data_IF_985189717016
#
_entry.id   IF_985189717016
#
_cell.length_a   1.000
_cell.length_b   1.000
_cell.length_c   1.000
_cell.angle_alpha   90.00
_cell.angle_beta   90.00
_cell.angle_gamma   90.00
#
_symmetry.space_group_name_H-M   'P 1'
#
loop_
_entity.id
_entity.type
_entity.pdbx_description
1 polymer ?
#
# COMPACT_ATOMS: atom_id res chain seq x y z
N UNK A 1 33.12 -26.53 35.17
CA UNK A 1 31.77 -26.12 35.18
C UNK A 1 31.11 -25.94 34.13
N UNK A 2 29.65 -26.61 34.60
CA UNK A 2 28.77 -26.65 33.31
C UNK A 2 27.66 -25.28 32.90
N UNK A 3 28.21 -24.85 31.69
CA UNK A 3 27.40 -23.72 31.26
C UNK A 3 26.29 -24.25 31.03
N UNK A 4 25.09 -23.84 31.89
CA UNK A 4 23.52 -23.93 31.47
C UNK A 4 23.00 -22.83 30.63
N UNK A 5 23.02 -23.61 29.20
CA UNK A 5 22.78 -22.17 28.21
C UNK A 5 20.96 -22.15 28.30
N UNK A 6 20.07 -21.11 28.90
CA UNK A 6 19.30 -20.79 28.85
C UNK A 6 18.44 -20.55 27.34
N UNK A 7 17.89 -21.08 26.72
CA UNK A 7 17.17 -20.21 25.55
C UNK A 7 16.06 -19.65 25.71
N UNK A 8 15.80 -18.54 24.83
CA UNK A 8 15.16 -17.53 25.18
C UNK A 8 13.46 -18.62 24.69
N UNK A 9 12.05 -17.92 24.89
CA UNK A 9 11.30 -18.49 24.89
C UNK A 9 10.96 -18.67 23.28
N UNK A 10 11.33 -17.45 22.25
CA UNK A 10 11.23 -17.55 21.11
C UNK A 10 12.27 -18.30 20.06
N UNK A 11 12.87 -19.37 20.69
CA UNK A 11 13.87 -20.26 20.04
C UNK A 11 13.20 -21.34 19.96
N UNK A 12 13.07 -21.56 18.29
CA UNK A 12 12.96 -22.48 17.75
C UNK A 12 14.23 -23.52 17.18
N UNK A 13 13.51 -25.08 17.70
CA UNK A 13 15.14 -25.74 17.36
C UNK A 13 14.92 -25.72 15.72
N UNK A 14 16.26 -26.04 14.86
CA UNK A 14 15.86 -26.33 13.49
C UNK A 14 15.30 -27.20 13.04
N UNK A 15 14.91 -28.05 13.81
CA UNK A 15 14.06 -29.35 13.24
C UNK A 15 12.55 -28.77 13.40
N UNK A 16 12.25 -27.62 13.63
CA UNK A 16 11.11 -26.88 13.59
C UNK A 16 11.07 -26.09 12.42
N UNK A 17 12.42 -25.44 12.28
CA UNK A 17 12.24 -24.55 10.88
C UNK A 17 11.77 -25.45 9.28
N UNK A 18 11.24 -24.65 8.63
CA UNK A 18 10.70 -25.16 7.26
C UNK A 18 12.31 -25.46 6.75
N UNK A 19 12.39 -26.28 6.06
CA UNK A 19 13.79 -26.68 4.84
C UNK A 19 13.73 -25.73 3.77
N UNK A 20 14.88 -25.33 3.89
CA UNK A 20 15.07 -24.50 2.19
C UNK A 20 14.38 -24.93 1.14
N UNK A 21 14.72 -26.05 1.19
CA UNK A 21 13.78 -26.78 -0.08
C UNK A 21 12.81 -26.38 0.13
N UNK A 22 11.74 -26.70 0.83
CA UNK A 22 10.12 -26.35 1.05
C UNK A 22 10.44 -25.10 0.57
N UNK A 23 11.16 -24.19 1.33
CA UNK A 23 10.16 -22.80 1.37
C UNK A 23 10.72 -21.81 -0.28
N UNK A 24 11.83 -22.40 -0.53
CA UNK A 24 12.20 -22.42 -2.09
C UNK A 24 11.23 -22.96 -3.57
N UNK A 25 10.81 -23.77 -2.93
CA UNK A 25 9.85 -25.15 -3.85
C UNK A 25 8.42 -24.09 -3.36
N UNK A 26 7.73 -22.99 -2.43
CA UNK A 26 6.50 -23.17 -2.48
C UNK A 26 5.63 -22.44 -3.72
N UNK A 27 6.18 -21.89 -4.49
CA UNK A 27 5.72 -21.52 -5.62
C UNK A 27 5.41 -22.70 -6.69
N UNK A 28 6.12 -23.54 -6.49
CA UNK A 28 6.07 -25.34 -6.86
C UNK A 28 4.75 -25.55 -6.80
N UNK A 29 4.77 -25.89 -4.89
CA UNK A 29 3.93 -26.97 -4.57
C UNK A 29 2.59 -25.67 -4.37
N UNK A 30 2.14 -24.38 -4.73
CA UNK A 30 1.31 -23.73 -5.19
C UNK A 30 0.41 -23.90 -6.22
N UNK A 31 1.75 -24.05 -7.25
CA UNK A 31 1.26 -24.06 -8.50
C UNK A 31 0.49 -25.73 -8.80
N UNK A 32 1.34 -26.35 -8.04
CA UNK A 32 0.31 -27.91 -8.65
C UNK A 32 -1.12 -28.43 -7.08
N UNK A 33 -1.06 -27.77 -6.44
CA UNK A 33 -1.79 -27.83 -5.62
C UNK A 33 -3.21 -26.81 -6.60
N UNK A 34 -2.90 -26.05 -6.94
CA UNK A 34 -4.22 -25.43 -8.12
C UNK A 34 -4.05 -26.26 -8.80
N UNK A 35 -3.56 -26.98 -9.35
CA UNK A 35 -4.03 -27.97 -10.80
C UNK A 35 -4.93 -29.06 -10.26
N UNK A 36 -4.67 -29.13 -9.15
CA UNK A 36 -5.48 -31.01 -8.49
C UNK A 36 -6.94 -29.92 -8.30
N UNK A 37 -7.30 -29.27 -8.27
CA UNK A 37 -8.86 -28.34 -7.72
C UNK A 37 -9.75 -27.83 -8.80
N UNK A 38 -9.22 -27.83 -9.97
CA UNK A 38 -9.68 -27.19 -11.17
C UNK A 38 -10.74 -28.15 -11.84
N UNK A 39 -11.39 -29.23 -11.13
CA UNK A 39 -12.24 -30.31 -12.23
C UNK A 39 -13.83 -30.33 -11.45
N UNK A 40 -13.97 -29.10 -10.48
CA UNK A 40 -15.42 -28.84 -10.04
C UNK A 40 -16.07 -28.00 -9.88
N UNK A 41 -16.09 -26.53 -9.90
CA UNK A 41 -16.30 -25.53 -10.02
C UNK A 41 -16.52 -24.64 -11.38
N UNK A 42 -16.90 -24.87 -12.43
CA UNK A 42 -16.67 -23.80 -13.50
C UNK A 42 -18.54 -23.95 -14.05
N UNK A 43 -19.44 -23.28 -12.81
CA UNK A 43 -20.32 -22.18 -13.39
C UNK A 43 -20.84 -21.38 -11.89
N UNK A 44 -21.15 -20.49 -12.93
CA UNK A 44 -21.74 -19.16 -12.07
C UNK A 44 -21.12 -18.37 -11.11
N UNK A 45 -19.90 -17.38 -11.39
CA UNK A 45 -19.22 -16.30 -10.75
C UNK A 45 -19.53 -15.61 -11.86
N UNK A 46 -19.88 -14.45 -12.30
CA UNK A 46 -19.69 -13.58 -13.70
C UNK A 46 -18.48 -12.87 -12.87
N UNK A 47 -17.75 -13.35 -13.96
CA UNK A 47 -16.25 -12.94 -13.48
C UNK A 47 -16.32 -11.38 -14.55
N UNK A 48 -16.15 -10.99 -13.75
CA UNK A 48 -15.68 -9.14 -14.45
C UNK A 48 -13.98 -9.37 -15.17
N UNK A 49 -13.78 -9.88 -16.31
CA UNK A 49 -13.07 -9.39 -17.07
C UNK A 49 -11.67 -8.35 -16.07
N UNK A 50 -10.50 -8.71 -16.28
CA UNK A 50 -9.63 -7.95 -15.94
C UNK A 50 -9.31 -6.17 -16.04
N UNK A 51 -9.70 -6.10 -17.48
CA UNK A 51 -9.91 -5.09 -18.82
C UNK A 51 -10.84 -4.22 -17.67
N UNK A 52 -12.32 -4.94 -17.80
CA UNK A 52 -13.49 -4.24 -16.84
C UNK A 52 -13.80 -3.60 -15.46
N UNK A 53 -12.42 -4.64 -14.79
CA UNK A 53 -12.17 -4.01 -13.97
C UNK A 53 -11.24 -3.14 -13.41
N UNK A 54 -10.36 -2.80 -14.64
CA UNK A 54 -9.44 -1.55 -14.98
C UNK A 54 -10.59 -0.27 -14.91
N UNK A 55 -11.35 -0.62 -15.83
CA UNK A 55 -12.39 0.48 -16.62
C UNK A 55 -12.97 1.49 -15.67
N UNK A 56 -13.42 0.55 -14.60
CA UNK A 56 -13.91 0.79 -13.13
C UNK A 56 -13.05 1.63 -12.43
N UNK A 57 -12.14 1.23 -12.12
CA UNK A 57 -10.69 1.92 -11.36
C UNK A 57 -10.92 2.80 -12.19
N UNK A 58 -10.09 3.37 -13.13
CA UNK A 58 -9.97 4.14 -14.05
C UNK A 58 -10.85 5.43 -13.93
N UNK A 59 -12.02 4.90 -14.00
CA UNK A 59 -13.37 5.83 -14.53
C UNK A 59 -13.41 6.64 -12.40
N UNK A 60 -13.47 5.85 -11.69
CA UNK A 60 -13.45 6.33 -10.26
C UNK A 60 -11.99 7.09 -9.76
N UNK A 61 -10.99 6.97 -10.62
CA UNK A 61 -9.61 7.63 -10.43
C UNK A 61 -9.91 9.18 -11.31
N UNK A 62 -10.77 9.33 -12.18
CA UNK A 62 -10.97 10.48 -13.22
C UNK A 62 -12.05 10.97 -12.68
N UNK A 63 -12.60 10.62 -11.65
CA UNK A 63 -13.80 11.82 -10.98
C UNK A 63 -13.03 12.93 -10.56
N UNK A 64 -13.72 14.03 -10.82
CA UNK A 64 -13.26 15.48 -10.03
C UNK A 64 -12.64 15.33 -8.92
N UNK A 65 -12.97 14.88 -7.83
CA UNK A 65 -12.32 14.86 -6.43
C UNK A 65 -10.86 15.18 -6.31
N UNK A 66 -9.87 14.38 -7.62
CA UNK A 66 -8.84 13.96 -7.77
C UNK A 66 -8.31 15.13 -8.80
N UNK A 67 -8.57 16.34 -8.42
CA UNK A 67 -7.75 17.87 -9.13
C UNK A 67 -6.27 17.21 -9.23
N UNK A 68 -5.70 17.39 -10.38
CA UNK A 68 -4.54 16.83 -10.59
C UNK A 68 -3.62 17.81 -9.75
N UNK A 69 -2.74 17.95 -9.13
CA UNK A 69 -1.97 18.98 -8.55
C UNK A 69 -0.18 18.75 -9.31
N UNK A 70 -0.19 19.84 -10.03
CA UNK A 70 1.14 19.57 -10.75
C UNK A 70 2.09 20.02 -9.91
N UNK A 71 2.96 19.10 -9.95
CA UNK A 71 4.36 19.13 -9.18
C UNK A 71 5.90 18.80 -10.05
N UNK A 72 6.82 19.67 -9.94
CA UNK A 72 8.16 19.68 -10.13
C UNK A 72 8.80 17.92 -8.96
N UNK A 73 9.36 17.04 -10.52
CA UNK A 73 9.96 16.02 -10.20
C UNK A 73 11.25 16.04 -9.28
N UNK A 74 11.63 15.86 -8.46
CA UNK A 74 12.47 15.86 -7.18
C UNK A 74 13.57 14.63 -7.60
N UNK A 75 14.50 15.36 -8.39
CA UNK A 75 15.15 13.91 -9.18
C UNK A 75 16.45 13.65 -8.14
N UNK A 76 16.31 14.10 -6.61
CA UNK A 76 17.57 13.20 -5.59
C UNK A 76 16.42 12.06 -5.21
N UNK A 77 15.21 11.56 -5.75
CA UNK A 77 14.81 11.07 -5.58
C UNK A 77 13.83 10.12 -6.18
N UNK A 78 14.96 8.96 -6.87
CA UNK A 78 14.52 7.74 -8.05
C UNK A 78 15.05 6.56 -7.41
N UNK A 79 14.64 5.86 -8.30
CA UNK A 79 14.38 4.41 -8.21
C UNK A 79 15.20 3.46 -9.65
N UNK A 80 15.47 2.43 -8.92
CA UNK A 80 16.48 1.53 -9.89
C UNK A 80 15.42 0.61 -10.57
N UNK A 81 14.16 0.86 -10.50
CA UNK A 81 13.27 -0.44 -10.56
C UNK A 81 12.16 0.72 -11.45
N UNK A 82 11.03 -0.44 -12.18
CA UNK A 82 10.21 -0.04 -12.89
C UNK A 82 9.15 0.22 -11.90
N UNK A 83 8.52 1.23 -12.07
CA UNK A 83 7.25 1.58 -11.38
C UNK A 83 6.32 0.93 -11.29
N UNK A 84 5.14 0.37 -10.04
CA UNK A 84 4.01 -0.65 -9.94
C UNK A 84 3.32 0.12 -11.16
N UNK A 85 2.61 -0.80 -11.58
CA UNK A 85 1.11 -0.76 -12.57
C UNK A 85 0.10 0.34 -11.66
N UNK A 86 -0.38 1.64 -12.29
CA UNK A 86 -1.22 1.95 -11.82
C UNK A 86 -2.66 1.33 -11.19
N UNK A 87 -2.42 0.44 -11.90
CA UNK A 87 -4.16 -0.37 -11.12
C UNK A 87 -3.70 -1.16 -9.82
N UNK A 88 -2.92 -1.62 -10.09
CA UNK A 88 -2.31 -2.72 -8.76
C UNK A 88 -2.25 -1.90 -8.03
N UNK A 89 -1.58 -0.43 -7.67
CA UNK A 89 -1.12 0.34 -6.48
C UNK A 89 -2.50 0.87 -6.28
N UNK A 90 -3.85 1.52 -7.17
CA UNK A 90 -4.61 1.84 -6.60
C UNK A 90 -5.53 0.77 -6.00
N UNK A 91 -5.75 -0.27 -6.59
CA UNK A 91 -6.59 -1.18 -5.59
C UNK A 91 -6.14 -2.31 -4.27
N UNK A 92 -4.73 -2.17 -4.49
CA UNK A 92 -4.38 -2.93 -3.20
C UNK A 92 -4.29 -1.94 -2.00
N UNK A 93 -5.32 -1.82 -1.35
CA UNK A 93 -5.02 -1.47 0.24
C UNK A 93 -5.79 -1.87 1.48
N UNK A 94 -5.77 -1.13 2.61
CA UNK A 94 -5.47 -1.60 3.27
C UNK A 94 -6.13 -0.63 4.81
N UNK A 95 -6.70 0.47 4.47
CA UNK A 95 -7.50 0.93 5.23
C UNK A 95 -8.39 0.22 6.60
N UNK A 96 -8.41 -0.38 7.44
CA UNK A 96 -9.48 -0.97 8.40
C UNK A 96 -10.63 -0.14 8.66
N UNK A 97 -10.13 1.20 8.94
CA UNK A 97 -11.36 2.10 9.27
C UNK A 97 -12.25 2.07 8.35
N UNK A 98 -12.35 1.68 7.06
CA UNK A 98 -13.07 1.59 5.43
C UNK A 98 -13.53 0.38 5.56
N UNK A 99 -13.32 -1.15 5.69
CA UNK A 99 -12.97 -3.14 5.91
C UNK A 99 -12.26 -3.48 6.05
N UNK A 100 -12.55 -4.61 6.92
CA UNK A 100 -11.41 -5.52 7.04
C UNK A 100 -11.24 -6.21 5.83
N UNK A 101 -11.43 -6.07 4.88
CA UNK A 101 -11.02 -6.60 3.28
C UNK A 101 -9.77 -5.88 3.02
N UNK A 102 -8.83 -6.68 1.95
CA UNK A 102 -8.04 -5.57 0.76
C UNK A 102 -8.95 -4.78 0.04
N UNK A 103 -10.01 -4.95 -0.18
CA UNK A 103 -10.82 -3.96 -1.87
C UNK A 103 -11.25 -2.49 -1.20
N UNK A 104 -10.26 -2.14 0.12
CA UNK A 104 -11.26 -0.78 0.42
C UNK A 104 -11.64 0.19 -0.76
N UNK A 105 -11.04 0.02 -1.82
CA UNK A 105 -11.18 1.08 -2.79
C UNK A 105 -12.65 1.10 -3.11
N UNK A 106 -13.59 0.26 -2.79
CA UNK A 106 -14.89 -0.06 -3.29
C UNK A 106 -15.60 0.99 -2.12
N UNK A 107 -15.10 1.27 -1.39
CA UNK A 107 -15.67 2.07 0.20
C UNK A 107 -15.59 3.64 0.23
N UNK A 108 -14.48 3.85 -0.63
CA UNK A 108 -13.82 5.40 -0.55
C UNK A 108 -14.70 6.29 -0.67
N UNK A 109 -15.82 5.94 -1.77
CA UNK A 109 -16.78 7.12 -2.10
C UNK A 109 -17.76 7.37 -0.89
N UNK A 110 -17.93 7.13 0.38
CA UNK A 110 -18.48 7.60 1.31
C UNK A 110 -17.24 8.86 2.03
N UNK A 111 -15.99 8.51 1.70
CA UNK A 111 -15.13 9.34 2.19
C UNK A 111 -15.23 11.09 1.84
N UNK A 112 -15.77 11.80 2.76
CA UNK A 112 -15.49 13.09 2.16
C UNK A 112 -14.04 14.12 2.89
N UNK A 113 -12.89 14.29 1.78
CA UNK A 113 -11.36 14.23 2.23
C UNK A 113 -11.71 16.00 2.33
N UNK A 114 -12.99 16.70 1.87
CA UNK A 114 -13.17 17.98 2.16
C UNK A 114 -14.18 18.57 3.04
N UNK A 115 -14.50 19.58 3.58
CA UNK A 115 -12.97 20.56 3.91
C UNK A 115 -12.03 19.14 5.35
N UNK A 116 -11.18 19.10 4.93
CA UNK A 116 -10.44 19.01 6.28
C UNK A 116 -9.34 20.09 6.68
N UNK A 117 -9.33 19.79 8.29
CA UNK A 117 -8.37 20.67 8.55
C UNK A 117 -7.49 19.56 9.96
N UNK A 118 -5.76 19.93 9.23
CA UNK A 118 -4.96 19.53 10.10
C UNK A 118 -4.68 20.36 11.65
N UNK A 119 -4.58 19.83 12.84
CA UNK A 119 -4.48 20.07 14.06
C UNK A 119 -3.03 19.81 14.35
N UNK A 120 -2.03 20.68 14.53
CA UNK A 120 -0.44 20.50 14.72
C UNK A 120 -0.61 21.11 16.43
N UNK A 121 0.46 20.35 17.26
CA UNK A 121 0.28 20.23 18.46
C UNK A 121 1.57 19.59 19.36
N UNK A 122 1.31 19.54 20.90
CA UNK A 122 2.53 18.80 21.54
C UNK A 122 3.80 19.67 21.41
N UNK A 123 4.96 19.16 20.94
CA UNK A 123 6.57 19.25 21.04
C UNK A 123 6.88 20.66 19.63
N UNK A 124 5.80 21.58 19.68
CA UNK A 124 5.93 22.35 18.69
C UNK A 124 6.10 24.07 19.25
N UNK A 125 6.67 24.74 18.93
CA UNK A 125 6.94 26.11 19.21
C UNK A 125 5.32 27.00 19.04
N UNK A 126 4.46 26.43 18.55
CA UNK A 126 3.31 27.17 18.78
C UNK A 126 2.63 26.35 17.70
N UNK A 127 1.07 25.77 18.94
CA UNK A 127 -0.16 25.53 18.25
C UNK A 127 -0.46 25.81 17.26
N UNK A 128 -1.20 24.95 16.02
CA UNK A 128 -1.63 25.98 14.55
C UNK A 128 -2.74 24.77 14.60
N UNK A 129 -3.73 25.09 13.60
CA UNK A 129 -4.59 24.59 12.49
C UNK A 129 -4.72 25.25 11.42
N UNK A 130 -4.35 24.09 10.54
CA UNK A 130 -4.57 24.76 8.80
C UNK A 130 -5.45 23.78 8.17
N UNK A 131 -6.25 24.51 7.93
CA UNK A 131 -6.70 23.89 6.67
C UNK A 131 -6.02 23.42 5.41
N UNK A 132 -6.16 22.00 4.66
CA UNK A 132 -5.41 21.46 4.07
C UNK A 132 -5.73 21.92 2.79
N UNK A 133 -6.17 22.42 2.11
CA UNK A 133 -6.18 23.32 0.75
C UNK A 133 -5.21 24.79 1.25
N UNK A 134 -5.10 25.04 2.18
CA UNK A 134 -4.41 26.51 2.49
C UNK A 134 -3.13 25.77 2.71
N UNK A 135 -2.68 25.02 3.01
CA UNK A 135 -1.91 24.48 3.57
C UNK A 135 -0.85 23.59 2.08
N UNK A 136 -2.15 23.36 1.23
CA UNK A 136 -1.05 22.61 -0.57
C UNK A 136 -0.73 23.45 -0.92
N UNK A 137 -1.61 24.79 -0.81
CA UNK A 137 -1.50 26.37 -1.75
C UNK A 137 -0.30 26.90 -1.27
N UNK A 138 0.03 26.67 -0.08
CA UNK A 138 1.36 27.68 0.78
C UNK A 138 2.95 26.86 0.70
N UNK A 139 2.59 25.40 0.36
CA UNK A 139 4.01 24.18 -0.10
C UNK A 139 4.84 24.14 -1.05
N UNK A 140 5.87 24.47 -1.16
CA UNK A 140 6.70 23.31 -2.19
C UNK A 140 6.52 21.78 -2.86
N UNK A 141 5.02 22.04 -3.08
CA UNK A 141 4.85 20.74 -3.37
C UNK A 141 5.14 20.04 -4.58
N UNK A 142 6.41 18.85 -4.47
CA UNK A 142 6.78 17.96 -5.27
C UNK A 142 6.83 16.66 -5.32
N UNK A 143 6.94 15.87 -6.35
CA UNK A 143 6.84 14.86 -6.88
C UNK A 143 8.01 13.54 -6.37
N UNK A 144 8.18 12.65 -5.64
CA UNK A 144 9.51 12.24 -5.39
C UNK A 144 9.01 10.66 -5.44
N UNK A 145 9.87 9.70 -5.96
CA UNK A 145 9.64 8.02 -5.98
C UNK A 145 10.25 7.39 -5.05
N UNK A 146 9.36 6.48 -4.28
CA UNK A 146 9.57 5.95 -3.19
C UNK A 146 9.73 4.18 -3.34
N UNK A 147 10.21 3.54 -2.79
CA UNK A 147 9.76 1.90 -2.14
C UNK A 147 9.00 2.27 -0.73
N UNK A 148 7.85 2.21 -1.13
CA UNK A 148 6.91 1.68 -0.26
C UNK A 148 6.91 0.31 0.31
N UNK A 149 7.08 0.18 1.17
CA UNK A 149 6.75 -1.06 2.03
C UNK A 149 5.91 -0.67 3.29
N UNK A 150 4.65 -1.83 3.51
CA UNK A 150 3.55 -2.10 4.23
C UNK A 150 4.15 -3.30 5.19
N UNK A 151 3.94 -3.69 6.23
CA UNK A 151 4.00 -4.11 7.58
C UNK A 151 2.99 -5.41 6.71
N UNK A 152 1.75 -5.89 6.10
CA UNK A 152 1.05 -6.30 5.24
C UNK A 152 2.02 -7.02 4.62
N UNK A 153 3.45 -7.15 3.84
CA UNK A 153 4.09 -8.14 3.52
C UNK A 153 3.90 -7.42 2.02
N UNK A 154 3.30 -6.73 1.63
CA UNK A 154 3.67 -5.77 0.00
C UNK A 154 4.57 -4.67 -0.07
N UNK A 155 5.13 -4.31 -1.25
CA UNK A 155 5.81 -3.63 -1.59
C UNK A 155 5.38 -2.85 -3.08
N UNK A 156 5.49 -1.77 -3.24
CA UNK A 156 4.98 -1.02 -4.45
C UNK A 156 6.07 0.00 -4.73
N UNK A 157 6.47 0.43 -6.10
CA UNK A 157 7.37 1.59 -6.04
C UNK A 157 6.12 2.70 -6.84
N UNK A 158 6.04 3.66 -6.24
CA UNK A 158 5.21 4.83 -6.80
C UNK A 158 5.80 6.37 -6.21
N UNK A 159 5.13 7.13 -7.26
CA UNK A 159 5.23 8.51 -7.56
C UNK A 159 4.35 8.84 -5.97
N UNK A 160 4.93 9.96 -5.41
CA UNK A 160 4.10 10.35 -4.10
C UNK A 160 4.28 12.33 -4.68
N UNK A 161 2.83 12.49 -4.74
CA UNK A 161 3.16 14.34 -4.41
C UNK A 161 3.07 14.85 -2.87
N UNK A 162 3.92 15.51 -2.42
CA UNK A 162 3.88 16.02 -1.00
C UNK A 162 5.48 17.32 -1.17
N UNK A 163 5.42 17.77 0.20
CA UNK A 163 5.83 18.19 0.68
C UNK A 163 6.61 17.72 2.08
N UNK A 164 8.34 18.08 2.09
CA UNK A 164 8.96 17.80 3.48
C UNK A 164 7.96 18.47 4.79
N UNK A 165 7.72 17.61 5.45
CA UNK A 165 7.39 18.12 6.91
C UNK A 165 7.92 19.22 7.88
N UNK A 166 9.73 19.08 7.40
CA UNK A 166 10.43 19.99 7.53
C UNK A 166 9.90 21.63 7.66
N UNK A 167 9.28 21.80 6.15
CA UNK A 167 8.93 23.24 5.90
C UNK A 167 7.45 23.82 6.85
N UNK A 168 6.98 22.56 7.19
CA UNK A 168 5.72 22.92 8.53
C UNK A 168 6.02 23.74 9.88
#
# INVERSE_FOLDING_TARGET
>A
MTLIKILPDWFLPESQATSESVYLNRRRFLKNAGLGSLSMIGLLAGCQSLEEKKAIVKQQISNERLKSITASRNLAFTLDRPLTEEYSAAVYTNFYEFSGDKDVWKYVDKFQPHPWTIEVTGLVAKPQKFAIKDLIAKMPIEERLYRHRCVEAWAMAVPWLGFPLKRL
#
